data_IF_402038579804
#
_entry.id   IF_402038579804
#
_cell.length_a   1.000
_cell.length_b   1.000
_cell.length_c   1.000
_cell.angle_alpha   90.00
_cell.angle_beta   90.00
_cell.angle_gamma   90.00
#
_symmetry.space_group_name_H-M   'P 1'
#
loop_
_entity.id
_entity.type
_entity.pdbx_description
1 polymer ?
#
# COMPACT_ATOMS: atom_id res chain seq x y z
N UNK A 1 35.48 -2.82 0.19
CA UNK A 1 34.96 -3.60 -0.79
C UNK A 1 33.17 -2.81 -1.40
N UNK A 2 33.09 -2.76 -2.72
CA UNK A 2 31.98 -2.07 -2.94
C UNK A 2 31.26 -2.47 -3.87
N UNK A 3 29.56 -2.59 -4.18
CA UNK A 3 28.86 -2.91 -4.96
C UNK A 3 28.28 -2.06 -5.82
N UNK A 4 27.98 -2.29 -7.12
CA UNK A 4 27.67 -1.07 -7.67
C UNK A 4 25.79 -1.45 -8.37
N UNK A 5 24.83 -0.80 -7.80
CA UNK A 5 23.75 -0.73 -7.95
C UNK A 5 22.91 -1.17 -9.35
N UNK A 6 23.83 -0.35 -10.58
CA UNK A 6 23.53 -0.49 -11.43
C UNK A 6 23.70 -2.25 -12.31
N UNK A 7 24.72 -3.15 -11.65
CA UNK A 7 25.25 -4.16 -12.64
C UNK A 7 25.19 -5.13 -11.11
N UNK A 8 24.81 -4.72 -9.91
CA UNK A 8 25.11 -6.27 -9.10
C UNK A 8 26.63 -6.12 -8.89
N UNK A 9 27.96 -5.96 -9.64
CA UNK A 9 29.05 -6.42 -8.83
C UNK A 9 29.52 -5.96 -8.08
N UNK A 10 30.41 -6.89 -7.15
CA UNK A 10 31.03 -6.55 -6.30
C UNK A 10 32.52 -6.47 -6.27
N UNK A 11 33.40 -5.70 -6.33
CA UNK A 11 34.87 -5.25 -6.07
C UNK A 11 35.61 -4.59 -4.89
N UNK A 12 37.15 -4.74 -5.04
CA UNK A 12 37.91 -4.15 -4.30
C UNK A 12 38.17 -2.46 -4.33
N UNK A 13 37.58 -2.02 -6.31
CA UNK A 13 38.65 -0.69 -5.89
C UNK A 13 38.06 0.06 -7.30
N UNK A 14 37.40 1.34 -6.79
CA UNK A 14 37.17 1.92 -7.82
C UNK A 14 37.74 2.18 -8.77
N UNK A 15 37.04 2.99 -10.10
CA UNK A 15 38.32 3.74 -11.06
C UNK A 15 38.89 4.92 -10.44
N UNK A 16 39.40 5.36 -11.13
CA UNK A 16 40.12 6.84 -10.85
C UNK A 16 38.71 8.04 -10.66
N UNK A 17 38.10 8.35 -11.35
CA UNK A 17 36.79 8.65 -11.42
C UNK A 17 36.11 8.19 -10.57
N UNK A 18 35.97 7.65 -9.52
CA UNK A 18 35.19 6.69 -8.60
C UNK A 18 33.72 6.19 -9.21
N UNK A 19 33.65 5.70 -10.45
CA UNK A 19 32.76 4.83 -10.62
C UNK A 19 33.02 3.41 -10.53
N UNK A 20 31.67 2.92 -11.10
CA UNK A 20 32.53 1.09 -10.74
C UNK A 20 33.14 0.77 -12.12
N UNK A 21 33.85 -0.50 -11.91
CA UNK A 21 35.03 -0.56 -13.17
C UNK A 21 34.60 -1.34 -14.34
N UNK A 22 33.03 -1.92 -13.65
CA UNK A 22 32.52 -3.01 -14.71
C UNK A 22 31.69 -1.84 -15.70
N UNK A 23 30.83 -1.31 -15.42
CA UNK A 23 29.74 -0.72 -15.97
C UNK A 23 30.10 0.95 -16.37
N UNK A 24 30.69 1.52 -15.28
CA UNK A 24 31.10 3.07 -15.52
C UNK A 24 29.61 3.46 -14.37
N UNK A 25 29.28 2.75 -13.73
CA UNK A 25 27.78 3.19 -12.97
C UNK A 25 28.37 4.56 -12.01
N UNK A 26 28.01 5.82 -11.75
CA UNK A 26 28.13 6.57 -10.72
C UNK A 26 27.54 5.74 -9.40
N UNK A 27 28.73 6.94 -8.39
CA UNK A 27 28.59 6.25 -6.97
C UNK A 27 28.52 4.74 -6.30
N UNK A 28 29.40 3.50 -6.57
CA UNK A 28 29.03 2.29 -5.55
C UNK A 28 28.81 2.20 -4.01
N UNK A 29 28.40 1.75 -3.90
CA UNK A 29 28.15 1.50 -2.07
C UNK A 29 29.72 0.45 -1.77
N UNK A 30 29.75 1.44 -0.41
CA UNK A 30 30.99 0.47 0.18
C UNK A 30 30.19 -0.23 1.38
N UNK A 31 30.46 -1.80 0.83
CA UNK A 31 30.11 -2.44 1.91
C UNK A 31 30.90 -2.35 3.08
N UNK A 32 29.93 -2.68 4.57
CA UNK A 32 30.18 -2.07 5.90
C UNK A 32 30.86 -3.66 5.88
N UNK A 33 32.02 -3.59 6.98
CA UNK A 33 32.62 -4.84 7.08
C UNK A 33 32.50 -6.39 7.64
N UNK A 34 30.90 -5.38 8.61
CA UNK A 34 30.28 -6.57 9.02
C UNK A 34 29.41 -7.95 7.69
N UNK A 35 29.22 -7.28 6.67
CA UNK A 35 29.08 -7.63 5.25
C UNK A 35 29.92 -8.59 4.34
N UNK A 36 31.17 -8.02 4.51
CA UNK A 36 32.29 -8.69 4.07
C UNK A 36 32.65 -9.96 4.46
N UNK A 37 32.76 -10.42 5.63
CA UNK A 37 32.90 -11.85 6.22
C UNK A 37 31.33 -12.74 5.63
N UNK A 38 30.10 -12.11 5.90
CA UNK A 38 29.22 -12.70 5.51
C UNK A 38 29.38 -13.59 3.52
N UNK A 39 30.00 -12.60 2.97
CA UNK A 39 30.35 -13.37 0.92
C UNK A 39 31.63 -13.84 1.32
N UNK A 40 32.15 -13.83 2.00
CA UNK A 40 33.33 -14.82 1.58
C UNK A 40 33.48 -15.90 1.76
N UNK A 41 32.47 -16.34 3.05
CA UNK A 41 32.00 -17.80 3.63
C UNK A 41 30.79 -18.23 2.52
N UNK A 42 30.08 -17.43 1.61
CA UNK A 42 29.36 -18.20 0.86
C UNK A 42 29.84 -18.26 -0.98
N UNK A 43 31.01 -17.55 -1.16
CA UNK A 43 31.88 -17.62 -2.55
C UNK A 43 32.86 -18.46 -2.42
N UNK A 44 33.01 -19.73 -2.49
CA UNK A 44 34.46 -20.83 -2.69
C UNK A 44 35.31 -19.48 -3.45
N UNK A 45 36.38 -19.56 -2.59
CA UNK A 45 37.84 -19.10 -3.01
C UNK A 45 38.51 -20.42 -4.07
N UNK A 46 38.26 -20.03 -5.48
CA UNK A 46 39.30 -20.33 -6.55
C UNK A 46 40.49 -20.00 -6.44
N UNK A 47 41.39 -20.80 -5.88
CA UNK A 47 42.44 -20.57 -5.63
C UNK A 47 43.54 -19.98 -6.84
N UNK A 48 44.15 -19.13 -6.99
CA UNK A 48 44.91 -18.47 -8.22
C UNK A 48 45.92 -19.19 -8.53
N UNK A 49 45.85 -20.78 -9.31
CA UNK A 49 46.77 -20.85 -10.34
C UNK A 49 47.17 -20.69 -11.43
N UNK A 50 48.83 -20.21 -11.23
CA UNK A 50 49.32 -20.00 -12.17
C UNK A 50 48.88 -20.22 -13.76
N UNK A 51 47.82 -19.30 -14.58
CA UNK A 51 48.41 -19.55 -16.24
C UNK A 51 47.61 -17.68 -16.36
N UNK A 52 48.68 -17.53 -17.35
CA UNK A 52 48.37 -15.80 -17.67
C UNK A 52 47.15 -15.13 -18.04
N UNK A 53 46.94 -13.79 -17.57
CA UNK A 53 45.48 -13.38 -17.44
C UNK A 53 45.50 -13.20 -18.96
N UNK A 54 44.95 -14.06 -19.70
CA UNK A 54 43.65 -13.63 -21.26
C UNK A 54 42.57 -12.92 -20.25
N UNK A 55 42.73 -11.41 -20.56
CA UNK A 55 42.08 -9.98 -20.21
C UNK A 55 40.74 -10.54 -20.97
N UNK A 56 39.84 -10.70 -20.39
CA UNK A 56 38.36 -10.82 -20.89
C UNK A 56 37.68 -9.51 -21.41
N UNK A 57 38.29 -9.09 -22.70
CA UNK A 57 37.90 -7.63 -23.51
C UNK A 57 36.70 -8.30 -24.01
N UNK A 58 35.17 -7.75 -23.52
CA UNK A 58 33.64 -8.02 -23.83
C UNK A 58 34.09 -7.49 -25.79
N UNK A 59 33.30 -8.30 -25.86
CA UNK A 59 33.40 -8.75 -27.68
C UNK A 59 32.72 -7.51 -27.96
N UNK A 60 33.44 -6.63 -28.72
CA UNK A 60 33.29 -5.48 -29.16
C UNK A 60 31.68 -5.44 -29.77
N UNK A 61 30.90 -4.96 -29.05
CA UNK A 61 29.80 -4.80 -30.04
C UNK A 61 29.75 -4.56 -31.89
N UNK A 62 29.49 -5.92 -31.91
CA UNK A 62 29.40 -5.87 -33.64
C UNK A 62 28.40 -4.22 -34.39
N UNK A 63 28.86 -3.90 -35.36
CA UNK A 63 28.02 -2.67 -36.21
C UNK A 63 26.62 -3.47 -35.92
N UNK A 64 26.15 -4.43 -36.28
CA UNK A 64 24.65 -4.51 -36.71
C UNK A 64 24.60 -4.21 -34.94
N UNK A 65 25.04 -4.56 -33.96
CA UNK A 65 24.20 -4.40 -32.42
C UNK A 65 24.07 -2.96 -32.15
N UNK A 66 24.92 -2.46 -32.63
CA UNK A 66 24.95 -0.42 -32.37
C UNK A 66 24.12 0.12 -33.67
N UNK A 67 23.97 -0.53 -34.62
CA UNK A 67 22.59 -0.37 -35.28
C UNK A 67 21.49 -0.61 -34.75
N UNK A 68 20.87 -1.59 -34.45
CA UNK A 68 19.73 -1.89 -33.54
C UNK A 68 19.62 -1.16 -32.66
N UNK A 69 20.72 -0.58 -31.23
CA UNK A 69 20.36 0.49 -30.56
C UNK A 69 20.17 1.86 -31.06
N UNK A 70 20.66 2.31 -31.81
CA UNK A 70 20.44 3.43 -32.22
C UNK A 70 18.87 3.36 -33.39
N UNK A 71 18.46 2.60 -33.63
CA UNK A 71 17.16 2.04 -34.28
C UNK A 71 16.16 2.49 -32.94
N UNK A 72 16.35 1.23 -32.43
CA UNK A 72 15.69 1.31 -30.79
C UNK A 72 15.05 2.89 -30.28
N UNK A 73 16.52 3.06 -30.08
CA UNK A 73 16.22 4.74 -29.41
C UNK A 73 15.65 5.64 -30.21
N UNK A 74 15.72 5.60 -31.36
CA UNK A 74 14.92 6.51 -32.41
C UNK A 74 13.25 6.08 -32.39
N UNK A 75 13.06 5.19 -32.35
CA UNK A 75 11.60 4.71 -32.23
C UNK A 75 11.02 5.12 -31.04
N UNK A 76 11.51 4.65 -29.95
CA UNK A 76 11.03 4.91 -28.37
C UNK A 76 10.82 6.66 -28.67
N UNK A 77 11.64 7.54 -28.88
CA UNK A 77 11.69 8.76 -28.66
C UNK A 77 10.58 9.29 -29.76
N UNK A 78 10.49 8.93 -31.09
CA UNK A 78 9.19 8.66 -31.70
C UNK A 78 8.01 8.51 -31.20
N UNK A 79 7.98 7.47 -30.51
CA UNK A 79 6.57 6.97 -30.04
C UNK A 79 6.71 7.92 -28.81
N UNK A 80 6.84 8.29 -27.77
CA UNK A 80 6.84 9.31 -26.33
C UNK A 80 6.84 10.52 -27.67
N UNK A 81 7.62 11.57 -28.26
CA UNK A 81 6.53 12.51 -28.24
C UNK A 81 5.60 12.48 -29.39
N UNK A 82 5.04 11.34 -29.94
CA UNK A 82 3.57 11.56 -30.25
C UNK A 82 2.32 11.03 -28.78
N UNK A 83 3.19 9.74 -28.11
CA UNK A 83 2.14 9.96 -26.93
C UNK A 83 1.84 11.47 -26.39
N UNK A 84 3.11 12.13 -26.26
CA UNK A 84 3.14 13.14 -25.05
C UNK A 84 2.34 14.32 -26.38
N UNK A 85 2.48 14.43 -27.84
CA UNK A 85 1.59 15.54 -28.34
C UNK A 85 -0.06 14.99 -28.35
N UNK A 86 -0.74 13.88 -28.76
CA UNK A 86 -1.99 13.56 -28.57
C UNK A 86 -2.31 13.65 -26.96
N UNK A 87 -2.06 13.38 -25.68
CA UNK A 87 -2.36 13.59 -24.84
C UNK A 87 -2.30 15.39 -24.48
N UNK A 88 -1.21 16.26 -25.40
CA UNK A 88 -1.81 17.57 -24.86
C UNK A 88 -3.00 18.29 -25.73
N UNK A 89 -3.19 17.54 -26.73
CA UNK A 89 -4.33 17.48 -27.84
C UNK A 89 -5.31 17.21 -26.89
N UNK A 90 -5.46 16.06 -25.94
CA UNK A 90 -6.94 15.46 -25.79
C UNK A 90 -7.12 16.71 -24.49
N UNK A 91 -5.85 16.70 -23.60
CA UNK A 91 -6.01 17.83 -22.37
C UNK A 91 -6.68 19.37 -23.13
N UNK A 92 -6.50 19.87 -24.32
CA UNK A 92 -6.80 21.01 -24.61
C UNK A 92 -8.30 21.16 -25.15
N UNK A 93 -8.87 19.57 -25.52
CA UNK A 93 -9.73 19.22 -26.24
C UNK A 93 -11.09 19.34 -24.82
N UNK A 94 -10.61 18.18 -23.88
CA UNK A 94 -11.05 18.52 -22.52
C UNK A 94 -11.33 20.40 -21.68
N UNK A 95 -10.54 21.01 -21.76
CA UNK A 95 -10.39 22.45 -21.64
C UNK A 95 -10.98 23.14 -22.56
N UNK A 96 -11.94 23.18 -23.23
CA UNK A 96 -12.57 24.25 -24.27
C UNK A 96 -13.70 23.50 -24.19
N UNK A 97 -14.15 22.36 -24.37
CA UNK A 97 -14.92 21.53 -24.66
C UNK A 97 -15.87 21.16 -23.35
N UNK A 98 -14.92 20.65 -22.67
CA UNK A 98 -15.61 20.54 -21.13
C UNK A 98 -15.82 22.52 -20.53
N UNK A 99 -16.78 23.04 -20.54
CA UNK A 99 -16.99 24.01 -19.69
C UNK A 99 -17.69 24.00 -18.52
N UNK A 100 -16.83 23.37 -17.83
CA UNK A 100 -17.12 23.47 -16.36
C UNK A 100 -18.05 24.37 -15.98
N UNK A 101 -19.11 23.59 -15.81
CA UNK A 101 -20.91 24.75 -16.26
C UNK A 101 -20.48 26.16 -14.94
N UNK A 102 -20.36 27.36 -15.53
CA UNK A 102 -20.77 28.64 -14.86
C UNK A 102 -22.30 28.27 -14.42
N UNK A 103 -22.92 28.38 -13.62
CA UNK A 103 -24.70 28.05 -13.66
C UNK A 103 -24.78 29.19 -14.48
N UNK A 104 -25.40 29.46 -15.64
CA UNK A 104 -26.27 30.44 -15.99
C UNK A 104 -27.09 30.73 -15.67
N UNK A 105 -27.55 32.17 -15.16
CA UNK A 105 -27.88 33.02 -14.28
C UNK A 105 -29.70 32.13 -14.65
N UNK A 106 -30.40 32.16 -13.88
CA UNK A 106 -31.42 31.54 -14.26
C UNK A 106 -32.16 33.02 -14.18
N UNK A 107 -32.96 33.14 -15.52
CA UNK A 107 -34.24 34.40 -15.42
C UNK A 107 -34.18 35.33 -14.64
N UNK A 108 -34.24 36.37 -14.63
CA UNK A 108 -34.27 37.44 -13.20
C UNK A 108 -36.43 37.95 -13.32
N UNK A 109 -36.94 37.23 -13.76
CA UNK A 109 -38.45 37.48 -14.11
C UNK A 109 -39.22 36.52 -12.96
N UNK A 110 -38.72 35.63 -12.22
CA UNK A 110 -38.64 34.69 -10.95
C UNK A 110 -38.49 35.35 -9.43
N UNK A 111 -38.51 36.39 -9.49
CA UNK A 111 -38.28 37.62 -8.09
C UNK A 111 -39.66 37.47 -6.96
N UNK A 112 -40.62 37.20 -7.03
CA UNK A 112 -42.32 37.31 -6.61
C UNK A 112 -42.47 36.43 -6.51
N UNK A 113 -42.75 35.72 -4.77
CA UNK A 113 -43.31 34.40 -4.10
C UNK A 113 -42.90 33.07 -4.37
N UNK A 114 -42.15 33.20 -3.87
CA UNK A 114 -41.87 31.93 -3.30
C UNK A 114 -42.16 32.05 -1.58
N UNK A 115 -42.63 31.40 -0.27
CA UNK A 115 -42.76 31.76 0.93
C UNK A 115 -41.33 30.81 0.95
N UNK A 116 -40.47 31.64 1.64
CA UNK A 116 -38.84 30.45 2.18
C UNK A 116 -39.49 29.68 3.69
N UNK A 117 -39.55 28.53 3.18
CA UNK A 117 -39.53 27.25 4.11
C UNK A 117 -37.86 26.92 4.43
N UNK A 118 -37.91 27.96 5.21
CA UNK A 118 -36.43 28.05 6.10
C UNK A 118 -36.26 26.34 6.71
N UNK A 119 -35.44 25.46 5.59
CA UNK A 119 -35.81 24.11 6.15
C UNK A 119 -34.58 24.14 7.08
N UNK A 120 -35.14 24.19 8.32
CA UNK A 120 -33.86 24.30 9.74
C UNK A 120 -33.12 22.88 9.02
N UNK A 121 -31.57 22.64 9.01
CA UNK A 121 -30.91 22.27 8.98
C UNK A 121 -31.02 21.26 10.14
N UNK A 122 -31.48 19.53 9.67
CA UNK A 122 -31.95 18.77 10.47
C UNK A 122 -30.28 18.22 10.41
N UNK A 123 -29.90 18.61 12.19
CA UNK A 123 -28.48 18.43 12.42
C UNK A 123 -28.35 16.91 12.64
N UNK A 124 -28.06 15.98 11.67
CA UNK A 124 -28.17 14.47 11.47
C UNK A 124 -26.92 14.85 12.43
N UNK A 125 -27.39 14.69 14.00
CA UNK A 125 -26.33 14.03 14.39
C UNK A 125 -26.06 12.79 14.43
N UNK A 126 -24.62 12.37 13.83
CA UNK A 126 -24.00 11.26 13.60
C UNK A 126 -23.93 10.32 14.64
N UNK A 127 -24.07 9.99 15.14
CA UNK A 127 -24.43 9.03 16.61
C UNK A 127 -22.89 8.24 16.46
N UNK A 128 -22.04 8.22 16.63
CA UNK A 128 -20.88 7.15 17.17
C UNK A 128 -20.98 6.26 17.84
N UNK A 129 -21.18 4.94 17.26
CA UNK A 129 -22.25 3.56 17.99
C UNK A 129 -20.66 3.39 19.25
N UNK A 130 -19.71 3.89 18.40
CA UNK A 130 -18.53 3.39 19.43
C UNK A 130 -17.86 4.39 20.53
N UNK A 131 -18.56 5.53 20.25
CA UNK A 131 -18.14 6.41 22.07
C UNK A 131 -18.41 6.05 23.05
N UNK A 132 -19.29 5.15 23.23
CA UNK A 132 -19.40 4.17 24.95
C UNK A 132 -19.15 2.80 24.85
N UNK A 133 -18.25 2.68 23.85
CA UNK A 133 -17.65 1.26 23.85
C UNK A 133 -16.40 0.96 24.85
N UNK A 134 -16.24 0.10 25.98
CA UNK A 134 -15.37 -0.19 26.57
C UNK A 134 -14.45 -0.81 25.45
N UNK A 135 -12.81 -0.40 25.07
CA UNK A 135 -11.74 -0.83 25.05
C UNK A 135 -11.17 -1.04 25.34
N UNK A 136 -9.82 -2.02 25.64
CA UNK A 136 -9.07 -2.90 25.70
C UNK A 136 -8.10 -1.53 26.40
N UNK A 137 -7.37 -2.14 27.50
CA UNK A 137 -6.14 -1.15 27.86
C UNK A 137 -5.00 -1.37 26.81
N UNK A 138 -4.28 -0.62 27.11
CA UNK A 138 -2.65 -0.47 26.17
C UNK A 138 -2.13 -2.13 26.62
N UNK A 139 -2.00 -1.91 27.95
CA UNK A 139 -1.48 -3.63 28.30
C UNK A 139 -2.05 -5.04 27.56
N UNK A 140 -3.34 -5.19 27.35
CA UNK A 140 -4.08 -6.22 26.98
C UNK A 140 -4.12 -5.91 25.48
N UNK A 141 -3.97 -4.59 24.51
CA UNK A 141 -4.16 -4.40 23.42
C UNK A 141 -2.34 -5.18 23.14
N UNK A 142 -1.57 -4.31 23.62
CA UNK A 142 -0.22 -5.00 23.41
C UNK A 142 0.35 -6.63 23.48
N UNK A 143 -0.82 -7.70 24.31
CA UNK A 143 -0.63 -8.87 24.57
C UNK A 143 -1.30 -9.87 22.91
N UNK A 144 -2.08 -8.99 22.28
CA UNK A 144 -2.60 -9.63 21.41
C UNK A 144 -1.37 -9.80 20.17
N UNK A 145 -0.27 -8.54 20.50
CA UNK A 145 0.78 -9.17 19.71
C UNK A 145 1.30 -10.90 19.21
N UNK A 146 0.91 -11.04 20.55
CA UNK A 146 1.53 -12.71 20.63
C UNK A 146 0.38 -13.59 21.05
N UNK A 147 -0.85 -13.40 20.56
CA UNK A 147 -1.62 -14.31 21.02
C UNK A 147 -2.40 -15.36 19.26
N UNK A 148 -2.37 -16.23 19.03
CA UNK A 148 -2.89 -16.77 17.65
C UNK A 148 -4.65 -16.42 17.73
N UNK A 149 -5.00 -16.18 16.77
CA UNK A 149 -6.71 -16.34 16.72
C UNK A 149 -7.17 -14.66 16.87
N UNK A 150 -6.56 -13.97 16.92
CA UNK A 150 -6.78 -12.59 17.14
C UNK A 150 -7.28 -11.32 16.34
N UNK A 151 -8.75 -11.64 16.20
CA UNK A 151 -9.73 -11.09 15.73
C UNK A 151 -10.68 -10.09 16.42
N UNK A 152 -10.38 -9.29 17.25
CA UNK A 152 -10.96 -8.57 18.14
C UNK A 152 -11.09 -7.54 17.08
N UNK A 153 -12.86 -6.69 17.51
CA UNK A 153 -13.11 -5.51 16.86
C UNK A 153 -11.97 -4.23 16.73
N UNK A 154 -11.41 -3.72 15.73
CA UNK A 154 -10.21 -3.16 15.80
C UNK A 154 -10.90 -1.20 15.58
N UNK A 155 -10.97 -0.13 15.90
CA UNK A 155 -11.17 1.06 15.47
C UNK A 155 -9.71 2.17 15.11
N UNK A 156 -9.99 2.50 13.77
CA UNK A 156 -8.72 2.59 13.26
C UNK A 156 -9.11 4.27 12.97
N UNK A 157 -8.14 5.14 13.94
CA UNK A 157 -8.14 6.49 13.55
C UNK A 157 -7.29 7.30 14.48
N UNK A 158 -6.68 8.04 12.97
CA UNK A 158 -5.30 9.25 13.27
C UNK A 158 -4.00 8.41 13.13
N UNK A 159 -3.89 6.78 12.98
CA UNK A 159 -2.74 6.32 13.24
C UNK A 159 -2.71 5.39 14.14
N UNK A 160 -3.63 5.51 14.46
CA UNK A 160 -4.30 4.81 16.16
C UNK A 160 -4.83 3.35 16.13
N UNK A 161 -5.05 2.57 16.62
CA UNK A 161 -6.02 1.45 16.44
C UNK A 161 -6.43 0.96 17.85
N UNK A 162 -7.56 0.92 18.25
CA UNK A 162 -8.13 0.73 19.73
C UNK A 162 -8.69 -0.44 19.08
N UNK A 163 -8.84 -1.95 20.31
CA UNK A 163 -9.40 -2.80 19.95
C UNK A 163 -10.41 -3.21 21.32
N UNK A 164 -11.92 -4.14 20.93
CA UNK A 164 -12.85 -4.36 21.69
C UNK A 164 -12.75 -5.69 22.30
N UNK A 165 -13.48 -6.13 23.51
CA UNK A 165 -13.15 -7.25 23.45
C UNK A 165 -14.26 -7.87 23.08
N UNK A 166 -14.75 -7.51 22.15
CA UNK A 166 -15.81 -7.98 20.84
C UNK A 166 -15.37 -8.54 19.43
N UNK A 167 -16.12 -9.23 18.97
CA UNK A 167 -15.59 -9.05 17.28
C UNK A 167 -16.84 -9.60 16.59
N UNK A 168 -17.07 -9.89 15.05
CA UNK A 168 -18.29 -9.33 14.45
C UNK A 168 -17.66 -11.27 13.60
N UNK A 169 -18.71 -12.20 13.62
CA UNK A 169 -18.58 -13.37 12.59
C UNK A 169 -18.86 -12.72 11.28
N UNK A 170 -17.93 -13.21 10.06
CA UNK A 170 -17.65 -12.88 8.77
C UNK A 170 -18.81 -13.68 8.06
N UNK A 171 -19.52 -13.86 7.11
CA UNK A 171 -20.26 -14.34 6.47
C UNK A 171 -20.90 -13.80 5.33
N UNK A 172 -20.07 -15.00 3.88
CA UNK A 172 -20.48 -13.80 2.93
C UNK A 172 -21.62 -13.54 1.94
N UNK A 173 -22.72 -14.40 2.99
CA UNK A 173 -23.95 -14.11 2.42
C UNK A 173 -24.68 -12.82 2.65
N UNK A 174 -24.33 -11.91 3.98
CA UNK A 174 -24.73 -10.93 4.94
C UNK A 174 -24.13 -9.90 4.92
N UNK A 175 -22.46 -10.19 4.27
CA UNK A 175 -21.51 -8.88 4.18
C UNK A 175 -21.58 -8.91 2.18
N UNK A 176 -21.18 -7.30 1.97
CA UNK A 176 -21.08 -7.07 0.74
C UNK A 176 -19.21 -6.42 0.28
N UNK A 177 -18.81 -7.08 -0.81
CA UNK A 177 -17.43 -6.37 -1.11
C UNK A 177 -17.10 -5.37 -1.47
N UNK A 178 -16.46 -4.17 -0.74
CA UNK A 178 -15.93 -2.85 -0.99
C UNK A 178 -14.96 -2.76 -1.30
N UNK A 179 -14.89 -0.91 -1.64
CA UNK A 179 -13.88 -0.65 -1.44
C UNK A 179 -14.08 0.75 -0.60
N UNK A 180 -13.76 0.94 0.96
CA UNK A 180 -13.67 2.02 1.56
C UNK A 180 -13.09 2.95 1.19
N UNK A 181 -14.33 4.11 2.13
CA UNK A 181 -13.18 5.35 1.98
C UNK A 181 -12.40 5.78 2.40
N UNK A 182 -11.57 6.23 1.74
CA UNK A 182 -10.39 6.48 2.37
C UNK A 182 -8.76 5.35 2.32
N UNK A 183 -9.53 3.89 1.99
CA UNK A 183 -8.52 3.18 2.02
C UNK A 183 -7.54 3.07 0.61
N UNK A 184 -6.31 3.65 0.91
CA UNK A 184 -5.36 3.82 -0.30
C UNK A 184 -4.45 2.67 -0.99
N UNK A 185 -4.15 1.56 0.30
CA UNK A 185 -2.92 1.03 -0.07
C UNK A 185 -3.77 -0.36 0.73
N UNK A 186 -3.47 -1.70 0.27
CA UNK A 186 -3.81 -2.71 0.70
C UNK A 186 -2.92 -4.17 0.45
N UNK A 187 -2.21 -4.58 1.41
CA UNK A 187 -1.20 -5.97 1.09
C UNK A 187 -1.32 -6.67 2.20
N UNK A 188 -1.43 -8.36 1.86
CA UNK A 188 -1.51 -9.55 2.71
C UNK A 188 -0.37 -10.41 2.33
N UNK A 189 0.17 -10.72 3.59
CA UNK A 189 1.18 -11.31 4.03
C UNK A 189 1.21 -12.48 5.05
N UNK A 190 0.55 -13.75 4.60
CA UNK A 190 0.25 -14.71 5.24
C UNK A 190 -1.05 -14.52 5.51
N UNK A 191 -1.26 -14.48 7.36
CA UNK A 191 -2.24 -14.01 7.86
C UNK A 191 -2.21 -12.28 8.26
N UNK A 192 -1.17 -12.00 8.12
CA UNK A 192 -1.07 -10.66 8.34
C UNK A 192 -1.42 -9.62 7.08
N UNK A 193 -1.96 -8.40 7.25
CA UNK A 193 -2.75 -7.34 6.74
C UNK A 193 -2.28 -6.10 6.90
N UNK A 194 -1.80 -5.35 6.00
CA UNK A 194 -1.20 -4.22 5.89
C UNK A 194 -2.18 -3.14 5.35
N UNK A 195 -2.90 -2.12 5.74
CA UNK A 195 -3.96 -1.35 5.53
C UNK A 195 -3.42 0.15 5.56
N UNK A 196 -3.37 1.02 4.74
CA UNK A 196 -3.58 2.56 4.37
C UNK A 196 -4.69 2.99 4.14
N UNK A 197 -5.33 3.91 5.47
CA UNK A 197 -6.26 4.51 5.48
C UNK A 197 -6.06 6.15 5.57
N UNK A 198 -6.79 6.72 5.62
CA UNK A 198 -6.43 8.39 5.20
C UNK A 198 -5.00 8.62 5.29
N UNK A 199 -3.88 7.77 4.66
CA UNK A 199 -2.04 8.07 4.30
C UNK A 199 -1.73 7.72 6.20
N UNK A 200 -1.93 6.72 6.96
CA UNK A 200 -2.07 6.45 8.02
C UNK A 200 -1.76 4.93 7.92
N UNK A 201 -1.10 3.82 8.26
CA UNK A 201 -0.59 2.67 8.11
C UNK A 201 -0.96 1.95 9.38
N UNK A 202 -1.67 0.98 8.70
CA UNK A 202 -2.40 -0.44 10.17
C UNK A 202 -1.91 -1.83 9.84
N UNK A 203 -1.40 -2.10 10.55
CA UNK A 203 -0.87 -3.95 10.36
C UNK A 203 -2.19 -4.46 11.26
N UNK A 204 -3.12 -5.49 10.57
CA UNK A 204 -4.20 -5.76 11.14
C UNK A 204 -3.98 -7.88 11.00
N UNK A 205 -4.66 -8.70 11.08
CA UNK A 205 -4.77 -9.97 10.88
C UNK A 205 -5.97 -10.00 9.30
N UNK A 206 -5.94 -10.80 8.98
CA UNK A 206 -7.20 -11.26 8.12
C UNK A 206 -8.38 -11.99 8.86
N UNK A 207 -9.46 -11.67 8.15
CA UNK A 207 -11.06 -12.23 9.15
C UNK A 207 -11.11 -11.34 10.23
N UNK A 208 -9.85 -10.25 10.82
CA UNK A 208 -10.28 -9.11 11.97
C UNK A 208 -11.12 -7.97 11.48
N UNK A 209 -12.38 -8.07 12.48
CA UNK A 209 -13.35 -6.70 11.89
C UNK A 209 -12.22 -5.57 12.34
N UNK A 210 -12.59 -4.45 11.69
CA UNK A 210 -12.08 -3.30 11.75
C UNK A 210 -13.41 -2.07 11.14
N UNK A 211 -13.20 -0.93 11.81
CA UNK A 211 -14.04 0.44 11.95
C UNK A 211 -13.01 1.23 11.35
N UNK A 212 -13.19 2.26 10.59
CA UNK A 212 -12.70 3.43 10.14
C UNK A 212 -13.27 4.57 10.74
N UNK A 213 -12.44 5.08 11.25
CA UNK A 213 -13.01 6.50 12.32
C UNK A 213 -14.46 7.93 11.46
N UNK A 214 -14.08 7.42 10.51
CA UNK A 214 -14.71 8.49 9.14
C UNK A 214 -15.79 7.49 8.58
N UNK A 215 -16.28 6.37 9.00
CA UNK A 215 -17.27 5.33 8.76
C UNK A 215 -17.85 5.28 9.38
N UNK A 216 -18.13 5.57 10.77
CA UNK A 216 -18.28 4.30 12.27
C UNK A 216 -19.32 3.65 12.16
N UNK A 217 -20.68 3.43 10.97
CA UNK A 217 -21.79 3.04 11.04
C UNK A 217 -21.49 1.85 9.88
N UNK A 218 -20.30 1.58 9.50
CA UNK A 218 -19.64 0.44 8.89
C UNK A 218 -18.49 -0.42 9.65
N UNK A 219 -18.88 -1.72 9.13
CA UNK A 219 -17.61 -2.83 9.89
C UNK A 219 -16.98 -3.33 8.76
N UNK A 220 -15.89 -3.45 8.55
CA UNK A 220 -15.11 -4.01 7.64
C UNK A 220 -14.37 -5.37 7.90
N UNK A 221 -13.80 -6.06 7.28
CA UNK A 221 -12.79 -7.24 6.92
C UNK A 221 -12.18 -7.02 5.51
N UNK A 222 -11.38 -7.83 5.97
CA UNK A 222 -10.27 -8.44 4.46
C UNK A 222 -10.50 -10.00 4.94
N UNK A 223 -10.66 -10.23 3.46
CA UNK A 223 -11.11 -11.90 3.57
C UNK A 223 -9.35 -12.61 3.15
N UNK A 224 -9.34 -14.08 3.12
CA UNK A 224 -8.08 -14.46 2.36
C UNK A 224 -7.44 -14.23 1.46
N UNK A 225 -8.08 -13.52 0.52
CA UNK A 225 -8.23 -13.71 -1.13
C UNK A 225 -7.55 -11.75 -0.84
N UNK A 226 -7.30 -11.23 0.22
CA UNK A 226 -6.86 -9.64 0.31
C UNK A 226 -8.57 -8.84 -0.11
N UNK A 227 -9.30 -9.47 -0.57
CA UNK A 227 -10.78 -8.38 -0.90
C UNK A 227 -11.02 -7.91 0.54
N UNK A 228 -11.61 -6.60 0.75
CA UNK A 228 -12.54 -6.08 1.73
C UNK A 228 -13.62 -6.39 1.46
N UNK A 229 -14.48 -6.46 2.52
CA UNK A 229 -15.58 -6.70 2.75
C UNK A 229 -16.47 -5.61 3.69
N UNK A 230 -17.54 -5.55 3.56
CA UNK A 230 -18.55 -4.51 4.81
C UNK A 230 -19.79 -5.05 5.36
N UNK A 231 -20.16 -4.20 6.02
CA UNK A 231 -21.97 -4.59 6.24
C UNK A 231 -22.02 -3.57 7.49
N UNK A 232 -23.07 -3.25 7.83
CA UNK A 232 -23.71 -1.77 8.74
C UNK A 232 -23.97 -2.40 10.06
N UNK A 233 -23.00 -1.81 10.87
CA UNK A 233 -23.16 -2.01 12.42
C UNK A 233 -24.55 -2.63 12.88
N UNK A 234 -26.05 -2.12 12.26
CA UNK A 234 -27.33 -2.87 12.78
C UNK A 234 -27.50 -3.92 12.38
N UNK A 235 -26.80 -4.37 11.35
CA UNK A 235 -26.91 -5.78 10.37
C UNK A 235 -25.83 -6.89 11.15
N UNK A 236 -25.03 -6.23 11.51
CA UNK A 236 -23.23 -7.10 12.07
C UNK A 236 -23.79 -7.87 13.46
N UNK A 237 -23.44 -8.67 13.25
CA UNK A 237 -23.49 -9.81 14.16
C UNK A 237 -22.40 -9.62 15.29
N UNK A 238 -22.18 -9.02 16.57
CA UNK A 238 -21.04 -8.65 17.01
C UNK A 238 -21.47 -10.07 18.09
N UNK A 239 -20.24 -10.52 18.20
CA UNK A 239 -20.31 -11.88 19.56
C UNK A 239 -19.92 -11.97 20.34
N UNK A 240 -18.91 -12.78 21.37
CA UNK A 240 -17.77 -12.51 22.02
C UNK A 240 -16.47 -13.52 21.49
N UNK A 241 -15.45 -12.74 21.50
CA UNK A 241 -14.38 -13.37 21.44
C UNK A 241 -14.45 -15.29 20.74
N UNK A 242 -14.44 -15.93 21.46
CA UNK A 242 -14.65 -17.51 21.86
C UNK A 242 -15.39 -17.82 20.69
N UNK A 243 -16.78 -17.26 20.72
CA UNK A 243 -17.84 -17.14 19.34
C UNK A 243 -17.10 -16.99 18.24
N UNK A 244 -16.67 -15.87 18.08
CA UNK A 244 -16.13 -15.58 16.73
C UNK A 244 -14.81 -16.72 16.31
N UNK A 245 -14.28 -16.32 17.56
CA UNK A 245 -12.75 -18.31 17.03
C UNK A 245 -13.00 -19.09 16.34
N UNK A 246 -14.16 -19.79 17.31
CA UNK A 246 -14.70 -20.97 16.94
C UNK A 246 -15.19 -20.86 15.10
N UNK A 247 -15.36 -20.15 14.82
CA UNK A 247 -15.89 -20.09 13.42
C UNK A 247 -14.92 -19.51 12.29
N UNK A 248 -14.13 -19.32 12.66
CA UNK A 248 -12.55 -19.21 11.93
C UNK A 248 -12.02 -20.61 11.10
N UNK A 249 -11.85 -20.16 9.73
CA UNK A 249 -11.79 -21.35 8.85
C UNK A 249 -10.34 -21.74 8.72
N UNK A 250 -9.23 -21.18 8.81
CA UNK A 250 -8.02 -20.93 9.01
C UNK A 250 -7.49 -20.09 10.47
N UNK A 251 -6.15 -21.19 10.55
CA UNK A 251 -5.37 -20.86 11.87
C UNK A 251 -5.18 -18.89 11.61
N UNK A 252 -4.88 -18.24 12.37
CA UNK A 252 -4.48 -17.16 12.14
C UNK A 252 -3.17 -16.94 13.21
N UNK A 253 -2.12 -17.02 12.67
CA UNK A 253 -0.96 -16.91 13.55
C UNK A 253 -0.63 -15.49 14.07
N UNK A 254 0.55 -15.34 15.40
CA UNK A 254 0.49 -13.98 16.22
C UNK A 254 1.23 -13.00 15.06
N UNK A 255 0.63 -11.64 15.10
CA UNK A 255 0.54 -10.98 14.34
C UNK A 255 1.70 -10.03 15.20
N UNK A 256 3.31 -9.57 15.35
CA UNK A 256 4.07 -8.81 16.24
C UNK A 256 3.95 -7.79 15.59
N UNK A 257 3.38 -7.20 14.58
CA UNK A 257 3.02 -5.84 14.43
C UNK A 257 1.92 -5.33 14.40
N UNK A 258 1.25 -5.50 15.06
CA UNK A 258 -0.27 -5.80 15.26
C UNK A 258 -0.64 -4.33 15.84
N UNK A 259 -1.30 -3.22 15.26
CA UNK A 259 -1.17 -1.25 15.29
C UNK A 259 -1.97 -1.24 16.42
N UNK A 260 -1.36 -0.97 16.99
CA UNK A 260 -2.09 -0.63 18.58
C UNK A 260 -1.99 1.11 19.41
N UNK A 261 -2.68 1.43 19.96
CA UNK A 261 -2.75 2.67 21.17
C UNK A 261 -1.69 2.52 21.89
N UNK A 262 -1.11 3.63 22.32
CA UNK A 262 -0.62 3.77 23.33
C UNK A 262 -1.06 4.28 24.43
#
# INVERSE_FOLDING_TARGET
MFECRYCGNVFEKLTDVGACPACGGPKPKCLQPEVLTMIVDRYVYMPATSRSPEYYTPPQRTLKQQAYSTLGYKLVVGFTALAVTAFVAWFAYLWFFYDLGAPKDADPSFRDYIPTSVASPTTYVIENPWSNTIWLSSSEALALRTQEQVIHLAYLSRGEAKYTNQSAIFDANSWSRTTPLGVSQLSTSGTGVTITVNGSEYHLNILQPFVIANQPQTIFIVDLTGQIWSVGVASANLVDLQTAQSRLTVTITPNGDLSLTY
#
